data_IF_960783192109
#
_entry.id   IF_960783192109
#
_cell.length_a   1.000
_cell.length_b   1.000
_cell.length_c   1.000
_cell.angle_alpha   90.00
_cell.angle_beta   90.00
_cell.angle_gamma   90.00
#
_symmetry.space_group_name_H-M   'P 1'
#
loop_
_entity.id
_entity.type
_entity.pdbx_description
1 polymer ?
#
# COMPACT_ATOMS: atom_id res chain seq x y z
N UNK A 1 26.39 1.60 10.36
CA UNK A 1 25.21 1.61 9.65
C UNK A 1 24.43 2.57 9.46
N UNK A 2 24.71 3.57 8.35
CA UNK A 2 23.03 4.36 7.60
C UNK A 2 22.40 3.68 7.76
N UNK A 3 21.41 4.38 7.56
CA UNK A 3 19.48 3.63 6.59
C UNK A 3 19.41 4.40 5.75
N UNK A 4 19.13 4.44 4.55
CA UNK A 4 18.50 4.78 3.32
C UNK A 4 16.87 4.31 3.41
N UNK A 5 16.15 5.40 2.46
CA UNK A 5 14.85 5.14 1.84
C UNK A 5 15.18 5.67 1.04
N UNK A 6 14.16 4.97 -0.26
CA UNK A 6 14.29 5.62 -1.52
C UNK A 6 12.54 6.60 -1.78
N UNK A 7 12.80 7.73 -2.32
CA UNK A 7 11.99 8.41 -2.07
C UNK A 7 11.83 8.44 -4.08
N UNK A 8 10.50 8.93 -4.39
CA UNK A 8 10.25 8.49 -5.59
C UNK A 8 9.36 10.06 -6.38
N UNK A 9 10.53 10.41 -7.58
CA UNK A 9 10.11 11.77 -8.29
C UNK A 9 9.28 11.12 -9.26
N UNK A 10 8.62 12.02 -9.93
CA UNK A 10 7.82 11.68 -11.32
C UNK A 10 6.60 11.48 -10.86
N UNK A 11 5.87 11.47 -9.62
CA UNK A 11 4.81 10.71 -9.25
C UNK A 11 3.40 11.86 -9.39
N UNK A 12 2.65 11.46 -10.12
CA UNK A 12 0.71 12.26 -9.90
C UNK A 12 0.59 11.82 -8.38
N UNK A 13 -0.85 12.85 -7.96
CA UNK A 13 -1.13 12.66 -6.98
C UNK A 13 -2.14 11.16 -7.11
N UNK A 14 -2.03 10.89 -7.23
CA UNK A 14 -2.88 9.11 -7.22
C UNK A 14 -2.47 8.45 -5.96
N UNK A 15 -3.43 7.43 -6.47
CA UNK A 15 -3.68 6.43 -5.51
C UNK A 15 -1.86 5.43 -4.97
N UNK A 16 -0.93 5.74 -6.34
CA UNK A 16 0.07 5.30 -6.52
C UNK A 16 1.11 5.82 -5.23
N UNK A 17 0.99 7.51 -5.21
CA UNK A 17 1.80 8.34 -4.70
C UNK A 17 1.72 8.14 -3.08
N UNK A 18 0.93 8.49 -2.58
CA UNK A 18 0.56 8.64 -1.48
C UNK A 18 0.96 7.41 -0.31
N UNK A 19 1.21 6.17 -0.70
CA UNK A 19 1.85 5.15 -0.28
C UNK A 19 3.12 5.51 0.24
N UNK A 20 3.55 5.70 -0.75
CA UNK A 20 5.57 5.76 -1.00
C UNK A 20 5.55 7.05 -0.83
N UNK A 21 4.90 8.10 -0.84
CA UNK A 21 5.49 9.29 -0.14
C UNK A 21 5.23 8.96 1.83
N UNK A 22 4.30 8.54 2.30
CA UNK A 22 4.10 8.49 3.88
C UNK A 22 4.73 7.16 4.25
N UNK A 23 5.56 6.14 3.67
CA UNK A 23 6.47 5.37 3.93
C UNK A 23 7.97 6.43 3.86
N UNK A 24 8.03 7.00 2.89
CA UNK A 24 9.48 7.75 3.11
C UNK A 24 9.52 8.80 4.53
N UNK A 25 8.33 9.45 4.42
CA UNK A 25 8.24 10.33 5.57
C UNK A 25 8.46 9.72 6.70
N UNK A 26 7.51 8.58 6.87
CA UNK A 26 7.70 7.95 8.49
C UNK A 26 9.08 7.26 8.72
N UNK A 27 9.17 6.87 7.71
CA UNK A 27 10.79 6.44 7.95
C UNK A 27 12.16 7.57 7.53
N UNK A 28 11.51 8.49 7.00
CA UNK A 28 12.62 9.34 7.16
C UNK A 28 12.62 10.67 9.10
N UNK A 29 11.57 10.05 9.70
CA UNK A 29 11.43 10.86 10.60
C UNK A 29 11.51 9.70 12.14
N UNK A 30 12.25 8.44 11.08
CA UNK A 30 12.86 7.66 12.28
C UNK A 30 13.86 7.16 11.75
N UNK A 31 14.97 8.21 11.65
CA UNK A 31 16.53 8.13 11.40
C UNK A 31 17.19 7.44 10.02
N UNK A 32 15.91 7.03 8.98
CA UNK A 32 16.27 7.09 7.29
C UNK A 32 16.64 8.35 6.74
N UNK A 33 17.77 8.63 5.87
CA UNK A 33 18.30 9.02 5.03
C UNK A 33 17.24 9.02 3.78
N UNK A 34 16.80 10.24 2.94
CA UNK A 34 16.10 10.11 2.17
C UNK A 34 17.01 10.10 0.83
N UNK A 35 17.31 8.94 -0.15
CA UNK A 35 17.79 8.98 -1.40
C UNK A 35 16.44 9.30 -2.55
N UNK A 36 16.88 10.18 -3.26
CA UNK A 36 15.53 10.18 -4.72
C UNK A 36 16.06 9.41 -5.72
N UNK A 37 15.05 8.78 -5.91
CA UNK A 37 14.97 7.68 -7.31
C UNK A 37 13.75 8.07 -8.15
N UNK A 38 14.42 7.76 -9.37
CA UNK A 38 13.26 8.58 -10.41
C UNK A 38 11.98 7.06 -11.18
N UNK A 39 11.52 7.45 -10.63
CA UNK A 39 10.28 5.83 -10.28
C UNK A 39 9.87 5.48 -11.69
N UNK A 40 10.00 6.48 -13.45
CA UNK A 40 9.96 6.43 -14.17
C UNK A 40 11.26 6.23 -15.19
N UNK A 41 12.56 6.03 -14.56
CA UNK A 41 13.35 6.61 -15.42
C UNK A 41 14.72 4.86 -15.30
N UNK A 42 15.45 5.15 -15.94
CA UNK A 42 16.69 3.89 -15.55
C UNK A 42 17.48 4.38 -15.00
N UNK A 43 18.42 4.00 -13.91
CA UNK A 43 19.58 4.04 -13.07
C UNK A 43 20.92 5.47 -13.71
N UNK A 44 20.34 6.36 -13.83
CA UNK A 44 21.20 7.48 -14.88
C UNK A 44 22.98 7.35 -14.21
N UNK A 45 23.69 7.93 -14.82
CA UNK A 45 24.92 7.93 -15.06
C UNK A 45 25.09 8.85 -13.22
N UNK A 46 24.93 10.01 -13.03
CA UNK A 46 24.77 10.89 -12.21
C UNK A 46 24.39 10.03 -10.76
N UNK A 47 23.18 10.17 -10.65
CA UNK A 47 22.45 8.77 -9.82
C UNK A 47 23.43 7.57 -9.01
N UNK A 48 24.10 6.97 -10.48
CA UNK A 48 24.98 5.65 -9.97
C UNK A 48 26.37 6.03 -9.25
N UNK A 49 26.94 7.40 -9.94
CA UNK A 49 27.72 7.93 -9.11
C UNK A 49 27.81 8.33 -7.77
N UNK A 50 26.33 8.82 -7.31
CA UNK A 50 26.20 9.83 -6.46
C UNK A 50 25.83 8.51 -5.89
N UNK A 51 25.61 7.05 -5.62
CA UNK A 51 25.13 6.16 -4.98
C UNK A 51 26.51 5.41 -4.55
N UNK A 52 27.47 5.64 -5.47
CA UNK A 52 28.76 4.88 -4.82
C UNK A 52 29.86 5.82 -3.99
N UNK A 53 29.16 6.83 -4.03
CA UNK A 53 29.71 8.32 -2.98
C UNK A 53 28.91 8.34 -1.70
N UNK A 54 27.86 7.80 -1.76
CA UNK A 54 26.64 8.20 -0.62
C UNK A 54 27.12 6.49 -0.07
N UNK A 55 27.40 5.52 -0.35
CA UNK A 55 26.86 4.59 0.43
C UNK A 55 27.92 4.05 0.73
N UNK A 56 27.86 3.18 1.94
CA UNK A 56 28.88 2.45 2.02
C UNK A 56 28.66 0.78 2.24
N UNK A 57 29.70 0.13 2.27
CA UNK A 57 29.62 -1.58 2.95
C UNK A 57 28.87 -1.57 3.50
N UNK A 58 27.75 -2.60 3.85
CA UNK A 58 26.73 -3.09 5.11
C UNK A 58 25.90 -1.55 5.58
N UNK A 59 25.59 -0.16 5.04
CA UNK A 59 24.95 0.39 4.99
C UNK A 59 23.37 -0.40 4.67
N UNK A 60 22.44 0.25 5.03
CA UNK A 60 21.04 -0.58 4.79
C UNK A 60 20.40 0.52 3.59
N UNK A 61 19.55 0.17 2.70
CA UNK A 61 19.02 0.76 1.72
C UNK A 61 17.39 -0.07 1.71
N UNK A 62 16.29 0.78 2.27
CA UNK A 62 15.00 0.44 1.99
C UNK A 62 14.70 0.87 0.49
N UNK A 63 14.22 -0.03 -0.71
CA UNK A 63 13.68 0.44 -2.16
C UNK A 63 12.13 0.07 -2.51
N UNK A 64 11.47 0.86 -2.44
CA UNK A 64 10.12 0.91 -2.98
C UNK A 64 9.51 0.57 -4.24
N UNK A 65 9.57 -0.82 -4.36
CA UNK A 65 9.46 -1.79 -5.47
C UNK A 65 7.36 -2.07 -6.08
N UNK A 66 7.57 -2.04 -7.08
CA UNK A 66 8.08 -2.04 -8.57
C UNK A 66 8.67 -0.20 -8.91
N UNK A 67 9.56 -0.04 -9.79
CA UNK A 67 9.74 1.00 -10.70
C UNK A 67 8.88 0.86 -11.88
N UNK A 68 8.23 1.98 -12.40
CA UNK A 68 7.62 1.78 -13.48
C UNK A 68 8.55 2.21 -14.70
N UNK A 69 8.98 1.49 -15.29
CA UNK A 69 10.00 1.48 -16.63
C UNK A 69 9.44 0.79 -17.55
N UNK A 70 9.68 1.68 -18.83
CA UNK A 70 8.76 0.43 -19.78
C UNK A 70 9.31 -0.96 -20.02
N UNK A 71 10.57 -1.19 -19.74
CA UNK A 71 11.50 -2.68 -19.69
C UNK A 71 11.52 -3.13 -18.50
N UNK A 72 11.32 -2.27 -17.39
CA UNK A 72 11.21 -3.38 -16.43
C UNK A 72 12.78 -3.67 -15.58
N UNK A 73 13.94 -2.77 -16.33
CA UNK A 73 14.73 -3.45 -15.66
C UNK A 73 15.64 -2.45 -14.64
N UNK A 74 15.27 -1.19 -14.87
CA UNK A 74 15.53 0.06 -13.81
C UNK A 74 16.05 -0.71 -12.55
N UNK A 75 15.28 -0.94 -12.41
CA UNK A 75 15.64 -2.03 -10.60
C UNK A 75 16.70 -2.73 -10.38
N UNK A 76 16.94 -3.54 -11.75
CA UNK A 76 18.29 -4.22 -11.94
C UNK A 76 19.88 -3.38 -11.98
N UNK A 77 19.81 -2.53 -12.30
CA UNK A 77 20.43 -1.28 -12.54
C UNK A 77 20.94 -0.93 -11.09
N UNK A 78 19.72 -0.74 -10.31
CA UNK A 78 20.18 -0.57 -8.35
C UNK A 78 20.59 -1.15 -8.10
N UNK A 79 19.81 -2.68 -8.34
CA UNK A 79 20.68 -3.60 -7.25
C UNK A 79 22.00 -4.05 -7.81
N UNK A 80 22.12 -3.62 -8.95
CA UNK A 80 24.09 -4.11 -8.72
C UNK A 80 24.87 -3.43 -8.52
N UNK A 81 24.66 -1.90 -8.39
CA UNK A 81 25.10 -0.74 -7.72
C UNK A 81 25.70 -1.49 -6.08
N UNK A 82 24.00 -1.71 -5.83
CA UNK A 82 24.09 -2.03 -4.27
C UNK A 82 25.25 -3.08 -3.58
N UNK A 83 24.96 -4.67 -4.86
CA UNK A 83 25.98 -5.62 -4.81
C UNK A 83 27.08 -4.96 -4.77
N UNK A 84 27.59 -4.36 -5.40
CA UNK A 84 29.16 -3.70 -6.30
C UNK A 84 29.48 -2.96 -4.68
N UNK A 85 28.70 -2.13 -4.01
CA UNK A 85 29.27 -1.55 -2.97
C UNK A 85 28.73 -2.11 -1.32
N UNK A 86 28.39 -3.26 -1.80
CA UNK A 86 28.00 -4.37 -0.62
C UNK A 86 26.66 -3.48 0.39
N UNK A 87 26.17 -2.85 -0.04
CA UNK A 87 24.74 -2.89 0.20
C UNK A 87 23.88 -3.39 1.31
N UNK A 88 23.15 -3.54 2.20
CA UNK A 88 22.12 -4.41 2.43
C UNK A 88 20.73 -3.82 1.99
N UNK A 89 20.10 -4.18 0.36
CA UNK A 89 19.01 -3.74 0.42
C UNK A 89 18.25 -4.35 0.43
N UNK A 90 16.71 -3.82 0.87
CA UNK A 90 15.54 -4.13 1.40
C UNK A 90 14.18 -3.72 0.16
N UNK A 91 13.85 -4.94 -0.55
CA UNK A 91 12.50 -4.40 -1.43
C UNK A 91 11.26 -4.19 -0.32
N UNK A 92 10.71 -3.09 0.02
CA UNK A 92 9.23 -2.82 0.34
C UNK A 92 8.62 -3.17 -1.08
N UNK A 93 7.49 -4.04 -1.35
CA UNK A 93 6.86 -4.50 -2.16
C UNK A 93 5.30 -3.90 -2.22
N UNK A 94 5.14 -2.96 -3.30
CA UNK A 94 3.96 -2.25 -3.40
C UNK A 94 2.94 -3.05 -3.78
N UNK A 95 3.58 -3.32 -5.08
CA UNK A 95 2.55 -4.29 -6.14
C UNK A 95 3.60 -5.59 -6.82
N UNK A 96 2.84 -6.48 -7.21
CA UNK A 96 3.71 -7.58 -8.14
C UNK A 96 2.91 -7.35 -9.29
N UNK A 97 3.35 -6.89 -10.27
CA UNK A 97 2.58 -6.53 -11.61
C UNK A 97 2.62 -7.66 -12.37
N UNK A 98 3.21 -8.91 -12.14
CA UNK A 98 3.22 -10.29 -13.44
C UNK A 98 1.73 -10.80 -12.54
N UNK A 99 1.34 -10.74 -10.88
CA UNK A 99 0.08 -11.03 -10.59
C UNK A 99 -1.28 -10.34 -10.85
N UNK A 100 -1.43 -8.83 -11.10
CA UNK A 100 -1.92 -8.09 -11.50
C UNK A 100 -2.22 -7.67 -12.93
N UNK A 101 -1.68 -7.88 -14.00
CA UNK A 101 -1.69 -7.87 -15.04
C UNK A 101 -1.40 -9.05 -16.47
N UNK A 102 -0.79 -9.67 -15.51
CA UNK A 102 -0.39 -10.83 -16.23
C UNK A 102 1.24 -10.76 -16.67
N UNK A 103 2.42 -12.22 -16.70
CA UNK A 103 3.34 -11.60 -16.81
C UNK A 103 4.72 -13.01 -16.04
N UNK A 104 5.55 -12.93 -16.21
CA UNK A 104 6.29 -13.83 -15.94
C UNK A 104 6.93 -13.30 -14.36
N UNK A 105 5.64 -14.58 -13.82
CA UNK A 105 6.40 -14.29 -12.36
C UNK A 105 7.86 -15.17 -12.00
N UNK A 106 8.50 -16.07 -12.78
CA UNK A 106 9.72 -16.39 -12.58
C UNK A 106 10.59 -15.42 -12.57
N UNK A 107 10.75 -14.85 -14.10
CA UNK A 107 11.52 -13.60 -14.29
C UNK A 107 11.27 -12.64 -13.12
N UNK A 108 10.34 -12.29 -12.52
CA UNK A 108 9.62 -11.22 -11.55
C UNK A 108 11.32 -11.74 -9.66
N UNK A 109 10.55 -13.07 -9.65
CA UNK A 109 10.90 -13.96 -8.46
C UNK A 109 12.42 -13.61 -8.56
N UNK A 110 13.22 -14.15 -9.63
CA UNK A 110 14.22 -13.93 -10.16
C UNK A 110 15.16 -12.87 -9.44
N UNK A 111 13.96 -11.33 -10.11
CA UNK A 111 14.62 -10.12 -9.85
C UNK A 111 14.42 -9.66 -8.07
N UNK A 112 13.30 -10.60 -7.33
CA UNK A 112 13.61 -9.99 -5.78
C UNK A 112 14.03 -10.41 -5.03
N UNK A 113 14.44 -11.96 -5.08
CA UNK A 113 15.69 -12.49 -4.60
C UNK A 113 17.07 -11.91 -5.24
N UNK A 114 17.17 -11.56 -5.61
CA UNK A 114 18.61 -10.27 -5.71
C UNK A 114 18.48 -9.43 -4.39
N UNK A 115 17.72 -8.97 -3.80
CA UNK A 115 17.15 -7.88 -2.58
C UNK A 115 18.18 -9.15 -0.95
N UNK A 116 18.60 -8.15 -0.39
CA UNK A 116 19.30 -8.74 1.05
C UNK A 116 17.98 -9.00 1.95
N UNK A 117 16.49 -8.82 1.47
CA UNK A 117 15.39 -9.41 1.98
C UNK A 117 14.20 -8.47 1.84
N UNK A 118 12.94 -8.84 1.98
CA UNK A 118 11.91 -8.34 1.18
C UNK A 118 10.37 -8.11 2.59
N UNK A 119 9.72 -7.18 2.15
CA UNK A 119 8.89 -6.88 3.44
C UNK A 119 7.65 -6.94 1.80
N UNK A 120 6.75 -7.88 2.38
CA UNK A 120 6.10 -8.56 1.87
C UNK A 120 4.74 -8.05 2.12
N UNK A 121 3.59 -7.53 1.70
CA UNK A 121 2.59 -7.49 1.60
C UNK A 121 1.37 -8.50 2.70
N UNK A 122 1.37 -9.57 2.27
CA UNK A 122 0.73 -10.60 2.84
C UNK A 122 1.19 -11.88 2.87
N UNK A 123 0.88 -12.88 3.54
CA UNK A 123 1.28 -14.15 3.83
C UNK A 123 0.74 -14.92 2.51
N UNK A 124 -0.69 -14.39 1.94
CA UNK A 124 -1.31 -15.13 0.60
C UNK A 124 -0.09 -14.85 -0.61
N UNK A 125 0.87 -13.51 -0.70
CA UNK A 125 1.82 -13.13 -1.77
C UNK A 125 2.72 -13.67 -1.43
N UNK A 126 3.57 -13.91 -0.50
CA UNK A 126 4.16 -14.65 0.17
C UNK A 126 4.41 -16.01 -0.50
N UNK A 127 3.54 -16.75 -0.11
CA UNK A 127 3.14 -18.15 -0.19
C UNK A 127 2.81 -18.64 -1.92
N UNK A 128 3.11 -17.42 -2.53
CA UNK A 128 3.07 -17.24 -4.17
C UNK A 128 3.76 -16.67 -4.61
N UNK A 129 5.16 -16.09 -4.28
CA UNK A 129 6.28 -15.80 -4.43
C UNK A 129 7.57 -16.76 -4.36
N UNK A 130 7.67 -17.64 -2.98
CA UNK A 130 8.25 -18.23 -2.41
C UNK A 130 9.16 -17.51 -2.88
N UNK A 131 9.74 -16.61 -1.59
CA UNK A 131 10.82 -16.09 -2.16
C UNK A 131 12.19 -17.17 -0.92
N UNK A 132 13.24 -16.79 -1.91
CA UNK A 132 14.41 -17.32 -1.09
C UNK A 132 15.18 -16.95 -0.16
N UNK A 133 15.32 -15.56 0.02
CA UNK A 133 16.00 -14.77 0.55
C UNK A 133 14.94 -14.62 2.09
N UNK A 134 15.39 -13.82 3.06
CA UNK A 134 14.66 -13.37 4.09
C UNK A 134 13.23 -12.43 3.50
N UNK A 135 12.59 -12.82 4.87
CA UNK A 135 11.00 -12.05 4.32
C UNK A 135 10.53 -11.21 5.77
N UNK A 136 9.81 -10.52 5.35
CA UNK A 136 8.57 -10.45 6.55
C UNK A 136 6.89 -9.95 6.32
N UNK A 137 6.33 -9.86 6.56
CA UNK A 137 4.81 -9.66 6.41
C UNK A 137 4.56 -8.27 6.88
N UNK A 138 4.07 -7.30 6.01
CA UNK A 138 3.99 -5.96 6.42
C UNK A 138 2.75 -5.79 7.14
N UNK A 139 1.59 -6.37 6.65
CA UNK A 139 -0.04 -5.86 6.86
C UNK A 139 -0.33 -5.08 6.09
N UNK A 140 -1.29 -3.93 6.23
CA UNK A 140 -1.71 -2.97 5.86
C UNK A 140 -1.20 -1.80 5.78
N UNK A 141 -1.28 -0.85 4.57
CA UNK A 141 -0.64 0.40 4.84
C UNK A 141 -0.88 1.19 5.97
N UNK A 142 0.35 2.23 6.24
CA UNK A 142 0.04 3.44 6.97
C UNK A 142 -0.80 4.53 6.45
N UNK A 143 -1.04 5.03 7.25
CA UNK A 143 -1.61 6.73 6.43
C UNK A 143 -1.47 7.80 7.30
N UNK A 144 -0.81 8.40 6.75
CA UNK A 144 -0.45 10.05 7.37
C UNK A 144 -1.28 11.48 7.00
N UNK A 145 -2.19 11.85 8.16
CA UNK A 145 -3.59 12.15 7.91
C UNK A 145 -3.17 13.36 9.09
N UNK A 146 -3.95 14.42 8.93
CA UNK A 146 -4.24 15.25 10.38
C UNK A 146 -5.37 14.77 10.92
N UNK A 147 -5.09 14.60 12.49
CA UNK A 147 -6.24 14.08 13.03
C UNK A 147 -7.56 14.21 13.13
N UNK A 148 -7.79 14.44 12.32
CA UNK A 148 -9.69 15.27 11.98
C UNK A 148 -10.46 14.56 11.79
N UNK A 149 -11.42 13.65 12.61
CA UNK A 149 -12.05 12.98 12.75
C UNK A 149 -13.39 13.78 12.65
N UNK A 150 -14.43 13.09 12.07
CA UNK A 150 -15.61 13.45 11.21
C UNK A 150 -16.43 12.60 12.00
N UNK A 151 -17.91 13.07 12.96
CA UNK A 151 -18.96 11.73 13.47
C UNK A 151 -19.55 11.57 11.81
N UNK A 152 -19.63 10.45 11.77
CA UNK A 152 -20.64 9.42 11.36
C UNK A 152 -21.59 9.02 11.61
N UNK A 153 -22.60 8.12 10.52
CA UNK A 153 -24.00 8.08 11.31
C UNK A 153 -24.26 6.59 9.80
N UNK A 154 -24.84 5.65 10.67
CA UNK A 154 -25.16 4.29 9.69
C UNK A 154 -26.43 4.91 8.76
N UNK A 155 -27.07 5.85 9.18
CA UNK A 155 -27.99 6.60 8.22
C UNK A 155 -27.22 6.99 6.86
N UNK A 156 -26.10 7.43 6.63
CA UNK A 156 -25.25 7.97 5.84
C UNK A 156 -25.53 7.31 4.83
N UNK A 157 -25.11 7.86 3.30
CA UNK A 157 -24.52 6.97 2.21
C UNK A 157 -23.87 6.36 2.47
N UNK A 158 -22.91 5.08 1.43
CA UNK A 158 -21.91 4.54 1.55
C UNK A 158 -20.88 5.57 0.64
N UNK A 159 -19.24 5.15 1.26
CA UNK A 159 -18.03 6.00 0.58
C UNK A 159 -17.53 5.02 -0.31
N UNK A 160 -17.34 5.34 -1.13
CA UNK A 160 -16.04 5.19 -2.32
C UNK A 160 -15.09 6.27 -3.00
N UNK A 161 -13.64 5.99 -2.33
CA UNK A 161 -12.76 7.22 -2.84
C UNK A 161 -11.78 6.33 -3.51
N UNK A 162 -10.72 7.37 -4.37
CA UNK A 162 -9.69 6.77 -5.15
C UNK A 162 -9.65 6.45 -7.07
N UNK A 163 -9.02 5.79 -7.36
CA UNK A 163 -8.88 5.95 -8.97
C UNK A 163 -10.53 5.32 -9.27
N UNK A 164 -11.13 6.41 -10.39
CA UNK A 164 -12.76 6.00 -10.77
C UNK A 164 -12.67 5.55 -12.24
N UNK A 165 -11.39 5.01 -12.88
CA UNK A 165 -11.26 4.36 -14.55
C UNK A 165 -12.30 3.28 -14.54
N UNK A 166 -12.78 3.45 -15.48
CA UNK A 166 -14.12 2.43 -15.68
C UNK A 166 -13.78 0.69 -15.53
N UNK A 167 -12.68 0.28 -15.95
CA UNK A 167 -12.25 -0.90 -15.47
C UNK A 167 -12.05 -1.25 -14.26
N UNK A 168 -11.83 -0.01 -12.98
CA UNK A 168 -11.62 -0.46 -11.68
C UNK A 168 -13.25 -0.40 -11.08
N UNK A 169 -13.73 0.30 -11.95
CA UNK A 169 -15.50 1.16 -11.47
C UNK A 169 -16.35 0.80 -11.89
N UNK A 170 -16.38 0.05 -12.52
CA UNK A 170 -17.57 -0.67 -13.81
C UNK A 170 -19.24 -0.69 -12.80
N UNK A 171 -19.26 -1.44 -11.29
CA UNK A 171 -20.03 -1.25 -10.70
C UNK A 171 -20.76 -0.45 -10.23
N UNK A 172 -19.91 0.93 -10.16
CA UNK A 172 -20.13 2.07 -9.88
C UNK A 172 -21.70 2.36 -10.79
N UNK A 173 -21.50 2.11 -12.25
CA UNK A 173 -22.72 2.00 -13.30
C UNK A 173 -24.28 1.68 -12.36
N UNK A 174 -23.91 0.40 -11.67
CA UNK A 174 -24.84 -0.48 -11.56
C UNK A 174 -25.43 -0.54 -10.07
N UNK A 175 -25.14 0.62 -9.73
CA UNK A 175 -25.29 0.80 -7.67
C UNK A 175 -26.62 1.38 -7.56
N UNK A 176 -27.81 1.19 -7.08
CA UNK A 176 -29.03 1.11 -6.56
C UNK A 176 -28.83 1.98 -5.35
N UNK A 177 -28.38 1.77 -4.72
CA UNK A 177 -28.33 2.33 -2.82
C UNK A 177 -27.16 3.44 -2.89
N UNK A 178 -27.34 4.87 -1.64
CA UNK A 178 -27.06 6.09 -1.99
C UNK A 178 -24.91 5.55 -1.51
N UNK A 179 -24.46 6.35 -2.17
CA UNK A 179 -22.94 6.36 -2.33
C UNK A 179 -22.35 7.51 -2.57
N UNK A 180 -21.89 8.13 -1.57
CA UNK A 180 -20.60 9.19 -2.17
C UNK A 180 -19.09 8.56 -2.58
N UNK A 181 -19.13 10.02 -4.12
CA UNK A 181 -18.06 8.98 -4.57
C UNK A 181 -17.14 10.31 -4.34
N UNK A 182 -15.96 9.57 -4.00
CA UNK A 182 -14.85 10.74 -4.37
C UNK A 182 -13.32 10.24 -5.03
N UNK A 183 -12.44 11.03 -6.51
CA UNK A 183 -11.52 10.40 -7.09
C UNK A 183 -11.29 11.10 -8.44
N UNK A 184 -10.61 10.50 -9.16
CA UNK A 184 -10.02 11.31 -10.20
C UNK A 184 -10.06 9.73 -11.09
N UNK A 185 -9.92 9.49 -12.36
CA UNK A 185 -10.17 10.99 -13.07
C UNK A 185 -11.84 10.72 -13.36
N UNK A 186 -12.15 12.10 -13.52
CA UNK A 186 -13.76 11.80 -13.65
C UNK A 186 -14.19 12.13 -15.12
N UNK A 187 -14.33 10.76 -15.79
CA UNK A 187 -14.45 10.88 -17.10
C UNK A 187 -15.98 10.69 -17.82
N UNK A 188 -17.11 10.22 -16.99
CA UNK A 188 -18.10 10.00 -17.17
C UNK A 188 -18.72 10.19 -15.82
N UNK A 189 -20.31 10.18 -15.95
CA UNK A 189 -21.41 10.81 -15.09
C UNK A 189 -21.30 9.44 -13.80
N UNK A 190 -20.84 9.77 -12.91
CA UNK A 190 -21.09 8.57 -11.46
C UNK A 190 -22.12 9.60 -10.20
N UNK A 191 -23.19 9.09 -10.10
CA UNK A 191 -23.99 8.67 -9.36
C UNK A 191 -23.37 9.30 -7.63
N UNK A 192 -23.58 10.20 -6.74
CA UNK A 192 -23.11 10.99 -5.46
C UNK A 192 -21.93 11.28 -5.88
N UNK A 193 -21.31 11.54 -6.94
CA UNK A 193 -19.77 12.06 -7.21
C UNK A 193 -20.48 13.40 -6.14
N UNK A 194 -18.75 13.73 -5.45
CA UNK A 194 -18.52 14.76 -4.35
C UNK A 194 -16.94 15.78 -4.64
N UNK A 195 -16.20 15.00 -6.17
CA UNK A 195 -15.20 15.91 -5.90
C UNK A 195 -14.27 14.86 -5.97
N UNK A 196 -13.25 15.79 -6.22
CA UNK A 196 -11.50 14.87 -6.29
C UNK A 196 -10.74 15.86 -4.95
N UNK A 197 -10.29 15.38 -4.62
CA UNK A 197 -9.55 16.20 -3.33
C UNK A 197 -7.82 15.52 -3.12
N UNK A 198 -7.19 15.82 -2.66
CA UNK A 198 -5.64 15.69 -2.65
C UNK A 198 -6.04 14.57 -1.31
N UNK A 199 -5.43 13.65 -1.29
CA UNK A 199 -5.36 12.50 -0.24
C UNK A 199 -5.12 12.78 0.98
N UNK A 200 -4.49 13.39 1.37
CA UNK A 200 -4.16 14.13 2.75
C UNK A 200 -5.48 14.91 3.37
N UNK A 201 -6.56 15.58 2.46
CA UNK A 201 -7.25 16.43 2.74
C UNK A 201 -8.69 15.02 2.91
N UNK A 202 -8.77 13.90 2.31
CA UNK A 202 -9.58 13.00 2.36
C UNK A 202 -10.35 12.73 3.31
N UNK A 203 -9.56 12.49 4.26
CA UNK A 203 -10.03 12.05 6.28
C UNK A 203 -10.55 13.34 6.40
N UNK A 204 -10.51 14.19 6.44
CA UNK A 204 -11.00 15.96 6.55
C UNK A 204 -12.26 15.66 5.69
N UNK A 205 -12.42 15.47 4.93
CA UNK A 205 -13.45 15.18 3.90
C UNK A 205 -14.46 14.61 3.90
N UNK A 206 -14.38 13.38 3.65
CA UNK A 206 -15.01 12.33 3.48
C UNK A 206 -16.70 12.58 4.52
N UNK A 207 -17.59 12.13 3.89
CA UNK A 207 -18.55 11.42 4.73
C UNK A 207 -20.08 10.73 4.42
N UNK A 208 -20.09 9.70 5.20
CA UNK A 208 -20.71 8.72 5.03
C UNK A 208 -20.68 7.49 6.37
N UNK A 209 -21.35 6.74 6.32
CA UNK A 209 -21.73 5.27 7.11
C UNK A 209 -20.50 4.79 6.94
N UNK A 210 -20.27 3.44 5.53
CA UNK A 210 -19.35 2.61 5.76
C UNK A 210 -17.93 3.49 4.20
N UNK A 211 -16.93 3.23 4.71
CA UNK A 211 -15.95 2.60 3.40
C UNK A 211 -15.93 1.85 2.82
N UNK A 212 -15.77 1.47 1.69
CA UNK A 212 -16.59 0.29 0.46
C UNK A 212 -15.04 0.20 -0.08
N UNK A 213 -13.96 -0.65 0.49
CA UNK A 213 -13.23 -1.24 -0.36
C UNK A 213 -13.48 -2.75 -1.31
N UNK A 214 -13.28 -2.26 -2.43
CA UNK A 214 -13.98 -2.79 -3.65
C UNK A 214 -13.51 -2.14 -4.93
N UNK A 215 -12.82 -3.18 -6.20
CA UNK A 215 -12.72 -2.64 -7.19
C UNK A 215 -13.51 -4.18 -8.14
N UNK A 216 -13.40 -3.67 -9.36
CA UNK A 216 -14.11 -4.43 -10.55
C UNK A 216 -12.99 -5.35 -11.06
N UNK A 217 -13.18 -6.63 -11.50
CA UNK A 217 -12.61 -7.69 -12.67
C UNK A 217 -11.13 -7.86 -12.02
N UNK A 218 -10.25 -8.12 -12.75
CA UNK A 218 -8.69 -8.27 -12.07
C UNK A 218 -8.41 -7.46 -11.12
N UNK A 219 -8.96 -6.14 -10.52
CA UNK A 219 -8.54 -5.31 -9.40
C UNK A 219 -8.92 -6.06 -8.35
N UNK A 220 -9.88 -6.51 -8.29
CA UNK A 220 -11.09 -7.24 -7.54
C UNK A 220 -10.08 -8.42 -7.09
N UNK A 221 -10.02 -9.24 -8.02
CA UNK A 221 -9.50 -10.19 -7.60
C UNK A 221 -8.08 -10.35 -7.14
N UNK A 222 -7.28 -9.30 -7.18
CA UNK A 222 -5.63 -8.65 -6.65
C UNK A 222 -5.47 -8.54 -5.40
N UNK A 223 -7.07 -8.07 -5.29
CA UNK A 223 -7.18 -7.62 -3.46
C UNK A 223 -7.08 -8.96 -2.37
N UNK A 224 -7.52 -10.27 -3.16
CA UNK A 224 -7.11 -11.18 -2.50
C UNK A 224 -5.87 -11.75 -1.85
N UNK A 225 -4.29 -10.71 -2.57
CA UNK A 225 -2.48 -11.16 -2.07
C UNK A 225 -2.33 -9.25 -1.57
N UNK A 226 -3.19 -8.58 -2.10
CA UNK A 226 -2.59 -6.96 -2.18
C UNK A 226 -3.40 -6.42 -0.80
N UNK A 227 -3.20 -5.65 -0.01
CA UNK A 227 -3.79 -4.54 0.34
C UNK A 227 -4.32 -3.29 -0.22
N UNK A 228 -5.45 -2.66 -0.07
CA UNK A 228 -6.06 -1.80 -0.61
C UNK A 228 -5.76 -0.73 0.02
N UNK A 229 -5.00 0.73 -0.11
CA UNK A 229 -4.76 1.76 0.43
C UNK A 229 -6.06 2.68 1.09
N UNK A 230 -7.27 2.21 0.28
CA UNK A 230 -8.68 2.59 0.71
C UNK A 230 -8.91 2.30 1.73
N UNK A 231 -8.39 0.96 2.48
CA UNK A 231 -8.72 0.60 4.07
C UNK A 231 -8.32 1.70 4.97
N UNK A 232 -6.95 1.61 4.66
CA UNK A 232 -6.17 2.85 5.28
C UNK A 232 -7.00 4.44 5.82
N UNK A 233 -7.18 4.87 4.52
CA UNK A 233 -7.76 6.03 4.37
C UNK A 233 -9.60 5.75 5.11
N UNK A 234 -10.23 4.84 5.27
CA UNK A 234 -11.72 4.55 5.66
C UNK A 234 -10.96 4.57 7.37
N UNK A 235 -10.22 3.95 7.79
CA UNK A 235 -10.02 3.49 8.92
C UNK A 235 -9.57 4.86 9.61
N UNK A 236 -8.56 5.53 9.15
CA UNK A 236 -7.92 6.79 9.53
C UNK A 236 -8.91 8.10 9.66
N UNK A 237 -9.96 7.80 8.68
CA UNK A 237 -11.02 8.70 8.71
C UNK A 237 -12.41 8.28 9.26
N UNK A 238 -11.93 7.30 10.56
CA UNK A 238 -13.34 6.91 11.37
C UNK A 238 -14.27 5.89 10.56
N UNK A 239 -14.09 5.62 9.73
CA UNK A 239 -15.12 4.62 8.90
C UNK A 239 -15.14 3.18 9.12
N UNK A 240 -15.98 2.75 9.62
CA UNK A 240 -16.43 0.90 9.38
C UNK A 240 -16.15 0.40 7.95
N UNK A 241 -15.68 -0.70 7.37
CA UNK A 241 -15.68 -0.67 6.39
C UNK A 241 -16.65 -2.00 5.68
N UNK A 242 -16.43 -1.54 4.50
CA UNK A 242 -17.32 -2.92 3.32
C UNK A 242 -16.16 -3.59 2.75
N UNK A 243 -15.93 -4.90 2.97
CA UNK A 243 -14.69 -5.52 1.80
C UNK A 243 -15.73 -6.51 1.13
N UNK A 244 -14.31 -6.85 0.08
CA UNK A 244 -15.27 -8.11 -0.05
C UNK A 244 -14.51 -9.56 0.10
N UNK A 245 -15.35 -10.32 0.46
CA UNK A 245 -15.58 -11.57 0.79
C UNK A 245 -13.90 -12.47 0.28
N UNK A 246 -13.25 -12.96 1.20
CA UNK A 246 -11.63 -13.80 0.72
C UNK A 246 -10.69 -12.83 0.25
N UNK A 247 -10.94 -11.62 0.64
CA UNK A 247 -9.46 -10.71 0.34
C UNK A 247 -8.69 -10.49 2.03
N UNK A 248 -7.47 -9.54 1.35
CA UNK A 248 -7.19 -9.71 3.09
C UNK A 248 -7.67 -8.61 3.43
N UNK A 249 -8.24 -7.43 2.75
CA UNK A 249 -9.23 -6.49 3.57
C UNK A 249 -9.72 -7.65 4.21
N UNK A 250 -11.01 -7.72 3.70
CA UNK A 250 -12.18 -8.63 4.39
C UNK A 250 -11.65 -9.44 5.26
N UNK A 251 -10.56 -10.18 5.36
CA UNK A 251 -9.78 -11.01 6.50
C UNK A 251 -9.88 -10.40 7.74
N UNK A 252 -9.46 -9.15 7.51
CA UNK A 252 -8.93 -7.99 8.40
C UNK A 252 -9.89 -7.15 9.18
N UNK A 253 -10.46 -6.97 8.40
CA UNK A 253 -12.08 -6.63 9.16
C UNK A 253 -12.82 -7.26 9.80
N UNK A 254 -13.29 -8.31 9.27
CA UNK A 254 -13.47 -10.03 9.96
C UNK A 254 -12.74 -10.33 11.52
N UNK A 255 -11.78 -10.39 11.38
CA UNK A 255 -10.54 -10.47 12.29
C UNK A 255 -10.60 -9.71 13.22
N UNK A 256 -10.38 -8.00 12.87
CA UNK A 256 -10.35 -6.58 13.68
C UNK A 256 -12.09 -6.61 14.24
N UNK A 257 -12.92 -7.04 13.86
CA UNK A 257 -14.84 -6.41 14.05
C UNK A 257 -14.64 -5.24 13.57
N UNK A 258 -14.65 -4.31 12.32
CA UNK A 258 -14.41 -3.32 11.99
C UNK A 258 -15.11 -3.11 11.01
N UNK A 259 -16.18 -3.87 10.63
CA UNK A 259 -17.39 -3.70 9.82
C UNK A 259 -17.44 -5.38 9.31
N UNK A 260 -17.93 -5.45 7.62
CA UNK A 260 -18.66 -6.21 7.35
C UNK A 260 -18.14 -7.07 5.97
N UNK A 261 -18.23 -8.33 5.45
CA UNK A 261 -18.09 -8.76 3.65
C UNK A 261 -19.12 -8.62 3.40
N UNK A 262 -18.59 -8.95 2.04
CA UNK A 262 -20.18 -9.36 0.70
C UNK A 262 -19.42 -9.63 -0.37
N UNK A 263 -20.21 -11.20 -0.83
CA UNK A 263 -19.47 -11.67 -1.75
C UNK A 263 -20.12 -10.58 -3.22
N UNK A 264 -21.30 -9.62 -3.26
CA UNK A 264 -21.35 -9.22 -4.23
C UNK A 264 -22.11 -7.84 -3.54
N UNK A 265 -21.33 -7.02 -4.59
CA UNK A 265 -20.88 -5.14 -4.14
C UNK A 265 -22.43 -5.09 -4.49
N UNK A 266 -23.44 -5.38 -4.93
CA UNK A 266 -24.67 -4.45 -5.49
C UNK A 266 -25.75 -5.09 -4.51
N UNK A 267 -25.39 -5.58 -3.64
CA UNK A 267 -26.02 -6.61 -2.53
C UNK A 267 -25.93 -5.94 -1.00
N UNK A 268 -25.95 -5.02 -0.91
CA UNK A 268 -24.87 -4.02 0.55
C UNK A 268 -26.30 -4.14 1.25
N UNK A 269 -26.27 -4.95 2.63
CA UNK A 269 -27.23 -4.44 3.49
C UNK A 269 -27.17 -4.15 4.99
N UNK A 270 -26.98 -2.96 5.41
CA UNK A 270 -26.20 -2.75 6.60
C UNK A 270 -27.42 -2.72 7.92
N UNK A 271 -28.57 -3.29 7.59
CA UNK A 271 -29.36 -3.25 8.60
C UNK A 271 -28.52 -4.41 9.60
N UNK A 272 -28.99 -4.12 10.22
CA UNK A 272 -29.22 -5.07 11.87
C UNK A 272 -27.13 -5.41 11.89
N UNK A 273 -26.52 -4.02 11.74
CA UNK A 273 -24.60 -4.59 11.68
C UNK A 273 -24.39 -3.89 13.06
N UNK A 274 -23.55 -4.40 13.95
CA UNK A 274 -23.24 -3.24 15.05
C UNK A 274 -22.01 -2.44 14.81
N UNK A 275 -22.69 -1.25 13.90
CA UNK A 275 -21.93 0.08 13.55
C UNK A 275 -21.31 0.81 14.70
N UNK A 276 -21.61 0.59 16.06
CA UNK A 276 -21.17 1.90 16.85
C UNK A 276 -19.86 0.62 17.58
N UNK A 277 -20.36 -0.01 17.24
CA UNK A 277 -19.07 -1.54 18.11
C UNK A 277 -17.64 -1.05 16.95
N UNK A 278 -18.15 -0.99 15.71
CA UNK A 278 -17.03 -1.21 14.72
C UNK A 278 -16.53 0.07 14.87
N UNK A 279 -16.76 1.32 14.83
CA UNK A 279 -16.43 2.57 15.23
C UNK A 279 -15.53 2.52 16.23
N UNK A 280 -16.20 2.12 17.71
CA UNK A 280 -14.81 1.56 18.76
C UNK A 280 -13.98 0.87 18.53
N UNK A 281 -14.31 -0.09 17.74
CA UNK A 281 -13.34 -1.19 17.37
C UNK A 281 -11.87 -0.28 16.42
N UNK A 282 -12.16 0.32 15.81
CA UNK A 282 -11.63 1.21 14.66
C UNK A 282 -9.94 2.06 15.23
N UNK A 283 -10.69 2.40 16.49
CA UNK A 283 -9.33 3.57 17.01
C UNK A 283 -8.22 3.14 17.45
N UNK A 284 -8.06 2.42 18.07
CA UNK A 284 -6.99 2.18 18.17
C UNK A 284 -5.91 1.48 16.91
N UNK A 285 -6.49 1.20 16.03
CA UNK A 285 -6.34 0.59 14.59
C UNK A 285 -6.00 2.09 13.46
N UNK A 286 -6.78 2.77 13.97
CA UNK A 286 -6.46 3.97 13.53
C UNK A 286 -5.04 5.30 13.75
N UNK A 287 -5.04 4.81 15.61
CA UNK A 287 -3.67 5.21 15.88
C UNK A 287 -2.64 4.98 15.93
N UNK A 288 -2.51 3.08 15.32
CA UNK A 288 -1.58 2.93 15.35
C UNK A 288 -1.11 3.50 13.07
N UNK A 289 -1.95 3.32 12.31
CA UNK A 289 -1.62 3.56 11.16
C UNK A 289 -1.41 5.48 10.90
N UNK A 290 -1.54 6.19 11.91
CA UNK A 290 -1.84 7.57 11.89
C UNK A 290 -0.15 7.62 12.53
N UNK A 291 0.60 6.48 13.46
CA UNK A 291 1.88 6.34 13.67
C UNK A 291 2.56 5.82 13.14
N UNK A 292 2.65 5.43 11.90
CA UNK A 292 3.42 4.59 11.02
C UNK A 292 3.84 3.03 11.52
N UNK A 293 3.12 2.77 12.55
CA UNK A 293 2.68 1.33 13.14
C UNK A 293 3.54 0.07 12.47
N UNK A 294 2.37 -0.23 11.44
CA UNK A 294 3.25 -1.53 10.73
C UNK A 294 4.54 -1.30 9.35
N UNK A 295 4.66 -0.24 8.80
CA UNK A 295 6.29 -0.24 8.28
C UNK A 295 7.12 0.04 9.15
N UNK A 296 7.21 0.54 10.34
CA UNK A 296 7.81 0.42 11.75
C UNK A 296 8.09 -0.83 12.31
N UNK A 297 7.08 -1.44 12.35
CA UNK A 297 7.27 -3.17 12.85
C UNK A 297 7.90 -4.20 12.12
N UNK A 298 7.38 -3.92 10.47
CA UNK A 298 8.28 -4.41 9.43
C UNK A 298 9.74 -3.87 9.03
N UNK A 299 10.21 -2.78 9.42
CA UNK A 299 11.74 -2.79 9.37
C UNK A 299 12.19 -3.11 10.07
N UNK A 300 11.38 -3.45 11.95
CA UNK A 300 12.18 -4.07 12.79
C UNK A 300 12.77 -5.27 12.41
N UNK A 301 11.56 -6.27 12.36
CA UNK A 301 11.57 -7.68 11.62
C UNK A 301 12.83 -7.99 11.19
N UNK A 302 12.35 -7.25 9.89
CA UNK A 302 13.49 -7.30 8.51
C UNK A 302 15.08 -7.37 8.82
N UNK A 303 15.46 -6.30 9.49
CA UNK A 303 16.71 -6.00 10.11
C UNK A 303 16.97 -6.97 10.39
N UNK A 304 16.31 -7.73 11.76
CA UNK A 304 16.24 -8.93 12.61
C UNK A 304 17.36 -9.73 11.92
N UNK A 305 16.10 -10.13 10.96
CA UNK A 305 16.47 -11.23 9.85
C UNK A 305 17.57 -11.44 9.23
N UNK A 306 17.74 -10.16 8.78
CA UNK A 306 19.15 -10.00 7.69
C UNK A 306 20.21 -10.03 9.04
N UNK A 307 19.65 -9.51 9.79
CA UNK A 307 21.42 -9.39 11.16
C UNK A 307 21.67 -11.09 11.46
N UNK A 308 20.39 -11.14 11.97
CA UNK A 308 20.87 -12.71 12.36
C UNK A 308 21.38 -14.15 11.42
N UNK A 309 20.87 -13.72 10.00
CA UNK A 309 21.96 -14.79 9.16
C UNK A 309 22.83 -14.38 8.78
N UNK A 310 23.60 -13.00 8.77
CA UNK A 310 24.85 -12.55 8.91
C UNK A 310 26.06 -12.75 10.11
N UNK A 311 25.26 -13.71 11.31
CA UNK A 311 25.84 -13.63 12.45
C UNK A 311 26.12 -14.88 12.63
N UNK A 312 25.23 -15.67 11.56
CA UNK A 312 25.27 -17.50 11.60
C UNK A 312 26.23 -18.09 10.91
N UNK A 313 26.44 -17.44 9.91
CA UNK A 313 26.92 -17.76 8.22
C UNK A 313 28.66 -17.18 8.26
N UNK A 314 28.53 -16.17 9.19
CA UNK A 314 30.54 -15.22 9.09
C UNK A 314 31.07 -15.60 10.54
#
# INVERSE_FOLDING_TARGET
MKKYIATMSGLSYDGTTKPREDVSRILSDNGFTKFNVDMFGKLSKDTSNLLYKTLNKGDLFVFQSPLYDDNQTAENDYLDVFNDIGVKSIALIHDVDPIRFGGDLKDYVEKINKYSGLIIASQKLADILQPSVPYVIQGPWDYLAPNNHKNHYQSEPIVYAGNLTKPKTSFLDDIKYPINVYGDPYDRKINGFKGRYKPEELPGIITGSYGLVWDSDRYGDYQAYNWSYKLSLYVVSGLPIIARSGSNVGDFVLKNNIGFVIDNVLDIDKSNKPYYDYINNIKDISDNMLNGFYILNAIKNIEREILWIFMVFN
#
